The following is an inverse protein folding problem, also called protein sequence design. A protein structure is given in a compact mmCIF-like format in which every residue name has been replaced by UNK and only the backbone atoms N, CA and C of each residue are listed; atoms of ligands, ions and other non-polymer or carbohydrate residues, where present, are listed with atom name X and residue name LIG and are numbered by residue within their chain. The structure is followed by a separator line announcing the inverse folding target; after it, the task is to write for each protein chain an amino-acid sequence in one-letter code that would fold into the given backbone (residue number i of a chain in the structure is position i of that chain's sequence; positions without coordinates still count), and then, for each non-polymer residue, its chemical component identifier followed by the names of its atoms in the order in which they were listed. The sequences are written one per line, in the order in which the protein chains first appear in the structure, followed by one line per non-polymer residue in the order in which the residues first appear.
data_IF_121625425791
#
_entry.id   IF_121625425791
#
_cell.length_a   1.000
_cell.length_b   1.000
_cell.length_c   1.000
_cell.angle_alpha   90.00
_cell.angle_beta   90.00
_cell.angle_gamma   90.00
#
_symmetry.space_group_name_H-M   'P 1'
#
loop_
_entity.id
_entity.type
_entity.pdbx_description
1 polymer ?
#
# COMPACT_ATOMS: atom_id res chain seq x y z
N UNK A 1 -10.04 -21.26 -15.05
CA UNK A 1 -9.64 -20.66 -16.25
C UNK A 1 -9.53 -19.18 -16.11
N UNK A 2 -8.49 -18.34 -16.43
CA UNK A 2 -9.03 -16.64 -16.42
C UNK A 2 -10.18 -16.34 -17.88
N UNK A 3 -9.99 -17.18 -19.04
CA UNK A 3 -11.15 -16.86 -19.81
C UNK A 3 -11.51 -18.21 -20.23
N UNK A 4 -12.73 -17.97 -20.67
CA UNK A 4 -13.26 -19.84 -21.39
C UNK A 4 -12.30 -19.96 -22.65
N UNK A 5 -11.72 -21.56 -22.69
CA UNK A 5 -11.13 -22.12 -23.37
C UNK A 5 -9.31 -21.37 -22.93
N UNK A 6 -9.57 -20.61 -22.31
CA UNK A 6 -8.02 -20.29 -21.95
C UNK A 6 -7.14 -20.94 -21.46
N UNK A 7 -6.88 -22.40 -20.89
CA UNK A 7 -6.39 -23.54 -20.67
C UNK A 7 -5.77 -23.87 -22.03
N UNK A 8 -6.27 -23.78 -23.30
CA UNK A 8 -5.91 -24.19 -24.55
C UNK A 8 -5.03 -23.00 -25.71
N UNK A 9 -4.71 -21.59 -25.10
CA UNK A 9 -4.41 -20.63 -25.65
C UNK A 9 -3.45 -20.19 -25.14
N UNK A 10 -1.77 -20.45 -26.07
CA UNK A 10 -0.76 -20.53 -25.45
C UNK A 10 -0.22 -18.89 -25.48
N UNK A 11 0.56 -19.03 -24.87
CA UNK A 11 0.90 -17.32 -23.89
C UNK A 11 2.13 -17.12 -24.92
N UNK A 12 2.09 -15.83 -25.77
CA UNK A 12 2.58 -15.38 -26.57
C UNK A 12 2.83 -13.76 -26.18
N UNK A 13 3.61 -13.16 -27.37
CA UNK A 13 4.45 -11.80 -26.81
C UNK A 13 3.05 -10.80 -27.06
N UNK A 14 2.47 -11.05 -28.27
CA UNK A 14 1.19 -10.28 -28.67
C UNK A 14 0.19 -10.63 -27.67
N UNK A 15 -0.04 -11.93 -26.60
CA UNK A 15 -1.51 -11.84 -25.89
C UNK A 15 -1.28 -11.56 -24.50
N UNK A 16 0.65 -11.42 -24.45
CA UNK A 16 1.03 -11.18 -22.61
C UNK A 16 0.25 -10.03 -22.37
N UNK A 17 -0.45 -8.74 -22.87
CA UNK A 17 -0.89 -7.68 -22.17
C UNK A 17 -2.21 -8.02 -21.57
N UNK A 18 -2.89 -9.09 -22.42
CA UNK A 18 -4.04 -9.90 -21.88
C UNK A 18 -3.99 -10.28 -20.78
N UNK A 19 -3.31 -11.56 -20.84
CA UNK A 19 -3.06 -12.22 -20.05
C UNK A 19 -2.43 -11.84 -18.21
N UNK A 20 -1.84 -10.91 -18.47
CA UNK A 20 -1.34 -9.99 -17.24
C UNK A 20 -2.64 -9.42 -16.95
N UNK A 21 -3.56 -8.49 -17.35
CA UNK A 21 -4.45 -7.91 -16.94
C UNK A 21 -5.99 -8.88 -16.66
N UNK A 22 -6.05 -9.92 -16.88
CA UNK A 22 -7.03 -11.15 -16.88
C UNK A 22 -6.41 -11.77 -15.65
N UNK A 23 -4.80 -11.92 -15.28
CA UNK A 23 -4.56 -12.83 -13.86
C UNK A 23 -4.59 -11.78 -13.09
N UNK A 24 -4.08 -10.34 -13.01
CA UNK A 24 -4.33 -9.95 -12.27
C UNK A 24 -5.89 -9.42 -11.83
N UNK A 25 -6.73 -9.35 -12.48
CA UNK A 25 -8.23 -9.41 -12.40
C UNK A 25 -8.45 -11.01 -11.72
N UNK A 26 -8.02 -11.51 -11.66
CA UNK A 26 -8.57 -12.78 -10.87
C UNK A 26 -7.77 -12.79 -9.63
N UNK A 27 -6.79 -12.86 -9.67
CA UNK A 27 -5.69 -12.29 -8.08
C UNK A 27 -5.83 -11.61 -7.03
N UNK A 28 -6.42 -10.35 -7.16
CA UNK A 28 -6.94 -9.05 -6.73
C UNK A 28 -8.40 -9.24 -6.65
N UNK A 29 -9.30 -9.75 -7.18
CA UNK A 29 -10.88 -9.81 -7.35
C UNK A 29 -11.73 -11.49 -6.81
N UNK A 30 -11.43 -11.88 -7.82
CA UNK A 30 -12.13 -13.21 -8.80
C UNK A 30 -11.70 -14.19 -7.80
N UNK A 31 -10.66 -14.46 -7.37
CA UNK A 31 -9.90 -15.09 -6.41
C UNK A 31 -9.83 -15.45 -4.71
N UNK A 32 -10.94 -13.88 -4.62
CA UNK A 32 -10.96 -13.81 -3.59
C UNK A 32 -12.38 -12.89 -3.37
N UNK A 33 -13.38 -13.10 -3.85
CA UNK A 33 -15.04 -12.64 -3.71
C UNK A 33 -15.64 -13.03 -3.08
N UNK A 34 -15.41 -14.22 -2.91
CA UNK A 34 -16.39 -14.80 -1.69
C UNK A 34 -16.04 -14.47 -0.22
N UNK A 35 -15.14 -14.71 0.28
CA UNK A 35 -14.46 -14.40 1.57
C UNK A 35 -14.39 -12.90 1.95
N UNK A 36 -14.57 -11.45 0.56
CA UNK A 36 -14.30 -10.41 0.62
C UNK A 36 -16.25 -10.20 0.56
N UNK A 37 -17.04 -10.43 0.06
CA UNK A 37 -18.14 -10.57 0.31
C UNK A 37 -18.72 -10.78 2.04
N UNK A 38 -18.56 -11.43 2.20
CA UNK A 38 -18.90 -12.08 3.56
C UNK A 38 -18.21 -11.18 4.49
N UNK A 39 -16.99 -10.54 4.37
CA UNK A 39 -16.84 -10.08 4.88
C UNK A 39 -17.40 -8.34 4.49
N UNK A 40 -17.83 -7.54 3.87
CA UNK A 40 -18.37 -6.59 3.25
C UNK A 40 -20.29 -6.75 3.60
N UNK A 41 -20.41 -8.31 3.87
CA UNK A 41 -21.89 -7.63 4.35
C UNK A 41 -21.87 -7.50 5.98
N UNK A 42 -20.72 -8.76 6.69
CA UNK A 42 -20.69 -8.68 7.90
C UNK A 42 -20.12 -7.54 8.41
N UNK A 43 -19.15 -6.11 7.66
CA UNK A 43 -19.34 -4.77 8.25
C UNK A 43 -20.43 -3.90 8.12
N UNK A 44 -20.86 -3.88 7.00
CA UNK A 44 -22.32 -3.25 6.77
C UNK A 44 -23.60 -3.52 7.78
N UNK A 45 -23.79 -4.69 7.85
CA UNK A 45 -24.34 -5.66 9.24
C UNK A 45 -24.43 -4.50 10.66
N UNK A 46 -23.15 -4.24 10.93
CA UNK A 46 -22.31 -3.74 12.36
C UNK A 46 -22.63 -2.01 11.82
N UNK A 47 -21.99 -1.78 10.96
CA UNK A 47 -21.88 -0.21 10.65
C UNK A 47 -23.15 0.33 10.03
N UNK A 48 -24.48 -0.78 10.09
CA UNK A 48 -25.53 -0.19 9.06
C UNK A 48 -26.30 1.61 9.92
N UNK A 49 -25.92 1.65 10.66
CA UNK A 49 -26.63 3.15 11.20
C UNK A 49 -25.62 4.25 10.25
N UNK A 50 -24.04 4.03 10.38
CA UNK A 50 -23.90 5.22 9.65
C UNK A 50 -22.95 4.81 8.61
N UNK A 51 -24.04 3.54 7.79
CA UNK A 51 -23.93 3.16 6.00
C UNK A 51 -23.62 4.49 5.64
N UNK A 52 -24.56 5.58 5.13
CA UNK A 52 -24.55 6.82 4.56
C UNK A 52 -23.40 7.93 4.53
N UNK A 53 -22.41 7.64 5.60
CA UNK A 53 -21.74 8.34 6.37
C UNK A 53 -20.25 7.90 5.88
N UNK A 54 -20.75 6.62 5.87
CA UNK A 54 -18.80 5.91 5.94
C UNK A 54 -18.65 5.76 4.12
N UNK A 55 -19.93 5.64 3.14
CA UNK A 55 -19.90 6.08 1.79
C UNK A 55 -19.58 7.22 1.32
N UNK A 56 -19.44 8.53 1.99
CA UNK A 56 -18.72 9.40 1.56
C UNK A 56 -17.35 9.77 1.75
N UNK A 57 -16.97 8.48 3.00
CA UNK A 57 -15.38 8.78 2.95
C UNK A 57 -14.64 8.07 1.54
N UNK A 58 -13.37 8.84 1.07
CA UNK A 58 -12.12 8.16 0.48
C UNK A 58 -11.86 7.47 1.04
N UNK A 59 -11.28 5.88 0.20
CA UNK A 59 -10.16 4.90 0.82
C UNK A 59 -9.39 5.60 1.78
N UNK A 60 -8.63 6.71 2.05
CA UNK A 60 -7.63 7.16 2.86
C UNK A 60 -8.60 7.30 3.88
N UNK A 61 -9.72 8.02 3.90
CA UNK A 61 -9.99 8.64 5.36
C UNK A 61 -10.75 7.54 5.72
N UNK A 62 -11.41 6.27 5.34
CA UNK A 62 -11.83 5.24 5.99
C UNK A 62 -10.31 4.36 6.51
N UNK A 63 -9.17 4.13 5.67
CA UNK A 63 -8.13 3.71 6.51
C UNK A 63 -8.40 4.72 8.04
N UNK A 64 -7.88 5.85 7.87
CA UNK A 64 -7.48 6.51 9.06
C UNK A 64 -8.71 6.47 10.27
N UNK A 65 -9.88 6.16 9.81
CA UNK A 65 -10.66 5.64 10.49
C UNK A 65 -10.68 4.51 11.05
N UNK A 66 -10.34 3.48 10.34
CA UNK A 66 -10.56 1.82 11.14
C UNK A 66 -9.12 1.77 11.76
N UNK A 67 -7.92 2.66 11.21
CA UNK A 67 -6.46 1.87 11.84
C UNK A 67 -6.05 3.16 12.56
N UNK A 68 -6.63 4.93 12.73
CA UNK A 68 -5.87 5.79 13.28
C UNK A 68 -4.73 6.36 12.54
N UNK A 69 -4.14 7.36 12.96
CA UNK A 69 -3.05 8.65 12.61
C UNK A 69 -2.11 7.50 13.54
N UNK A 70 -0.70 7.06 12.63
CA UNK A 70 0.26 6.93 13.21
C UNK A 70 1.44 7.73 12.26
N UNK A 71 1.89 8.59 13.24
CA UNK A 71 2.78 9.28 13.40
C UNK A 71 4.28 8.48 13.27
N UNK A 72 4.85 8.51 11.85
CA UNK A 72 6.50 8.02 12.06
C UNK A 72 7.40 9.02 12.59
N UNK A 73 8.52 8.99 13.10
CA UNK A 73 9.12 9.96 13.47
C UNK A 73 10.37 9.85 12.43
N UNK A 74 10.27 10.22 11.37
CA UNK A 74 11.31 10.65 10.17
C UNK A 74 12.64 10.31 10.87
N UNK A 75 13.19 11.46 12.24
CA UNK A 75 14.50 11.63 12.74
C UNK A 75 14.82 9.99 13.04
N UNK A 76 13.95 9.25 12.93
CA UNK A 76 14.59 8.02 13.58
C UNK A 76 14.95 6.71 12.44
N UNK A 77 14.70 6.99 11.45
CA UNK A 77 15.10 6.84 10.25
C UNK A 77 16.27 6.38 9.76
N UNK A 78 17.05 7.48 9.86
CA UNK A 78 18.75 7.94 9.14
C UNK A 78 19.28 6.53 10.31
N UNK A 79 19.15 7.03 11.29
CA UNK A 79 20.23 5.51 12.17
C UNK A 79 20.20 4.38 11.95
N UNK A 80 18.76 3.84 11.75
CA UNK A 80 18.54 2.43 11.19
C UNK A 80 18.34 2.14 10.20
N UNK A 81 18.68 3.34 9.24
CA UNK A 81 19.13 2.82 7.20
C UNK A 81 19.91 2.21 7.29
N UNK A 82 19.81 0.60 6.44
CA UNK A 82 21.29 -0.07 5.59
C UNK A 82 21.36 0.69 4.71
N UNK A 83 22.39 0.77 4.41
CA UNK A 83 23.11 1.61 2.72
C UNK A 83 23.62 0.34 2.28
N UNK A 84 23.54 0.00 1.05
CA UNK A 84 24.37 -1.13 -0.04
C UNK A 84 25.29 -0.34 -0.95
N UNK A 85 26.51 -0.51 -1.03
CA UNK A 85 27.01 0.62 -1.88
C UNK A 85 27.28 1.85 -1.97
N UNK A 86 26.67 2.33 -0.69
CA UNK A 86 27.03 3.86 0.27
C UNK A 86 27.29 3.56 1.74
N UNK A 87 27.57 4.39 2.27
CA UNK A 87 27.76 4.97 3.97
C UNK A 87 26.94 6.14 4.09
N UNK A 88 26.36 5.65 5.50
CA UNK A 88 26.15 7.08 6.29
C UNK A 88 26.87 8.48 6.00
N UNK A 89 27.82 8.38 5.71
CA UNK A 89 29.03 9.46 5.72
C UNK A 89 29.13 9.87 3.80
N UNK A 90 28.40 9.53 3.20
CA UNK A 90 28.44 9.39 1.41
C UNK A 90 28.14 10.03 1.34
N UNK A 91 28.41 11.91 0.86
CA UNK A 91 27.09 12.75 0.17
C UNK A 91 26.39 12.74 -0.51
N UNK A 92 26.29 11.81 -1.11
CA UNK A 92 24.45 11.44 -1.51
C UNK A 92 23.73 11.00 -0.19
N UNK A 93 23.93 10.43 0.74
CA UNK A 93 23.08 10.15 1.88
C UNK A 93 22.95 11.00 2.58
N UNK A 94 24.15 11.67 2.94
CA UNK A 94 23.72 13.11 3.49
C UNK A 94 23.29 14.50 2.82
N UNK A 95 22.84 14.61 1.90
CA UNK A 95 21.90 15.33 1.24
C UNK A 95 20.78 14.51 0.64
N UNK A 96 20.51 13.23 0.65
CA UNK A 96 19.09 12.56 0.99
C UNK A 96 18.65 12.71 2.24
N UNK A 97 19.09 12.64 3.50
CA UNK A 97 18.64 12.88 5.03
C UNK A 97 18.09 14.49 4.70
N UNK A 98 19.31 15.56 4.73
CA UNK A 98 18.63 16.82 4.38
C UNK A 98 17.45 17.03 3.87
N UNK A 99 17.09 16.80 2.16
CA UNK A 99 16.14 16.76 1.82
C UNK A 99 14.59 15.99 2.44
N UNK A 100 14.94 14.88 2.72
CA UNK A 100 13.99 14.21 4.19
C UNK A 100 13.61 14.94 5.50
N UNK A 101 14.46 16.09 6.05
CA UNK A 101 14.15 16.46 6.87
C UNK A 101 13.43 17.73 6.87
N UNK A 102 13.52 18.50 5.59
CA UNK A 102 12.79 19.38 5.44
C UNK A 102 11.45 19.16 4.07
N UNK A 103 10.82 18.02 4.79
CA UNK A 103 9.55 17.24 3.98
C UNK A 103 8.55 17.66 4.69
N UNK A 104 7.22 17.71 4.17
CA UNK A 104 5.95 17.95 4.75
C UNK A 104 5.56 16.81 4.69
N UNK A 105 4.83 16.27 6.37
CA UNK A 105 4.38 14.98 6.08
C UNK A 105 3.46 14.79 5.63
N UNK A 106 3.13 15.22 4.20
CA UNK A 106 2.49 14.69 3.15
C UNK A 106 3.57 14.22 2.14
N UNK A 107 4.73 14.39 2.38
CA UNK A 107 5.84 14.25 1.01
C UNK A 107 6.48 13.11 2.01
N UNK A 108 6.42 13.21 3.33
CA UNK A 108 6.89 11.99 3.94
C UNK A 108 6.02 10.94 4.04
N UNK A 109 4.60 10.57 4.17
CA UNK A 109 3.97 9.90 3.71
C UNK A 109 3.92 8.70 2.33
N UNK A 110 4.31 9.80 1.22
CA UNK A 110 4.39 9.32 0.23
C UNK A 110 5.61 8.57 -0.56
N UNK A 111 6.67 9.41 0.69
CA UNK A 111 7.91 8.64 0.42
C UNK A 111 8.37 7.07 1.40
N UNK A 112 7.11 6.75 2.28
CA UNK A 112 7.09 6.12 3.20
C UNK A 112 6.35 4.72 1.97
N UNK A 113 5.02 5.48 1.06
CA UNK A 113 4.44 4.83 0.32
C UNK A 113 5.30 4.38 -0.88
N UNK A 114 6.00 4.67 -1.19
CA UNK A 114 6.75 4.42 -2.88
C UNK A 114 7.94 3.31 -2.26
N UNK A 115 8.49 4.04 -0.83
CA UNK A 115 9.29 2.60 -0.24
C UNK A 115 8.80 1.32 0.80
N UNK A 116 7.75 1.38 0.96
CA UNK A 116 7.03 -0.03 1.57
C UNK A 116 5.55 -0.22 1.26
N UNK A 117 5.52 0.43 0.19
CA UNK A 117 3.72 0.51 0.15
C UNK A 117 2.75 0.95 1.04
N UNK A 118 3.29 1.36 1.82
CA UNK A 118 2.34 1.88 2.76
C UNK A 118 2.59 3.01 3.33
N UNK A 119 1.49 3.95 3.47
CA UNK A 119 1.97 5.85 3.85
C UNK A 119 1.66 5.59 5.52
N UNK A 120 2.29 4.36 6.22
CA UNK A 120 2.27 4.60 7.69
C UNK A 120 3.26 3.80 8.33
N UNK A 121 3.99 4.22 9.02
CA UNK A 121 5.17 3.40 9.91
C UNK A 121 4.57 2.50 10.58
N UNK A 122 5.28 1.53 11.13
CA UNK A 122 4.65 0.18 11.78
C UNK A 122 4.13 0.82 13.47
N UNK A 123 2.99 0.20 13.94
CA UNK A 123 2.38 0.68 15.20
C UNK A 123 3.22 0.69 16.25
N UNK A 124 4.76 -0.23 16.27
CA UNK A 124 5.50 0.21 17.56
C UNK A 124 6.61 1.28 16.91
N UNK A 125 6.40 1.68 16.02
CA UNK A 125 7.30 3.28 15.14
C UNK A 125 8.77 2.07 15.09
N UNK A 126 9.56 2.98 14.79
CA UNK A 126 10.99 2.25 13.94
C UNK A 126 11.94 1.86 15.64
N UNK A 127 11.73 0.93 15.44
CA UNK A 127 12.89 0.28 16.63
C UNK A 127 14.81 0.40 16.01
N UNK A 128 15.02 1.63 16.74
CA UNK A 128 17.00 1.46 16.99
C UNK A 128 17.51 0.16 17.50
#
# INVERSE_FOLDING_TARGET
ELKPGGAHIPLTISNRAEYVMLYTSHLLGRSVEEPFCALFDGFWAVCKPTRNLLRLLHPQELEMLLCGVTDLDFEKLAPVTRYIGYSKDSQTVQHFWEVVAEWTVKQREEFLAFCTGCRRGPTQGVKA
#
